data_IF_473414593741
#
_entry.id   IF_473414593741
#
_cell.length_a   1.000
_cell.length_b   1.000
_cell.length_c   1.000
_cell.angle_alpha   90.00
_cell.angle_beta   90.00
_cell.angle_gamma   90.00
#
_symmetry.space_group_name_H-M   'P 1'
#
loop_
_entity.id
_entity.type
_entity.pdbx_description
1 polymer ?
#
# COMPACT_ATOMS: atom_id res chain seq x y z
N UNK A 1 29.04 -13.01 5.84
CA UNK A 1 27.93 -13.91 5.41
C UNK A 1 25.97 -13.10 5.41
N UNK A 2 25.89 -12.40 4.13
CA UNK A 2 24.69 -11.80 4.16
C UNK A 2 23.93 -12.68 3.28
N UNK A 3 22.91 -13.60 3.50
CA UNK A 3 21.86 -13.95 2.48
C UNK A 3 21.24 -12.97 1.81
N UNK A 4 21.48 -12.67 0.27
CA UNK A 4 20.94 -11.78 -0.49
C UNK A 4 19.55 -12.77 -0.83
N UNK A 5 19.15 -13.38 -0.19
CA UNK A 5 17.67 -13.60 -0.52
C UNK A 5 16.59 -12.97 -1.75
N UNK A 6 17.07 -13.38 -2.86
CA UNK A 6 16.64 -12.89 -4.32
C UNK A 6 15.84 -12.56 -4.26
N UNK A 7 15.31 -11.47 -4.51
CA UNK A 7 14.25 -10.89 -4.95
C UNK A 7 13.06 -11.47 -5.52
N UNK A 8 13.13 -12.73 -6.45
CA UNK A 8 12.48 -13.45 -7.09
C UNK A 8 11.81 -14.48 -6.28
N UNK A 9 12.57 -14.76 -4.61
CA UNK A 9 12.19 -15.66 -3.90
C UNK A 9 11.00 -15.05 -3.18
N UNK A 10 11.15 -13.87 -3.11
CA UNK A 10 10.28 -12.79 -1.86
C UNK A 10 8.87 -12.67 -2.83
N UNK A 11 9.03 -12.10 -4.27
CA UNK A 11 7.84 -12.02 -4.56
C UNK A 11 8.00 -12.79 -5.76
N UNK A 12 7.07 -13.38 -6.24
CA UNK A 12 6.44 -14.08 -7.64
C UNK A 12 5.34 -13.42 -7.90
N UNK A 13 5.55 -13.22 -9.65
CA UNK A 13 4.42 -12.53 -10.54
C UNK A 13 4.42 -12.93 -11.54
N UNK A 14 3.72 -13.90 -11.77
CA UNK A 14 3.26 -14.60 -13.08
C UNK A 14 1.50 -14.66 -13.46
N UNK A 15 0.86 -14.66 -14.80
CA UNK A 15 0.53 -15.38 -14.89
C UNK A 15 -1.03 -14.28 -14.40
N UNK A 16 -0.65 -12.90 -14.41
CA UNK A 16 -1.70 -11.99 -13.49
C UNK A 16 -1.52 -12.44 -11.84
N UNK A 17 -0.60 -13.39 -11.36
CA UNK A 17 -1.09 -13.88 -9.92
C UNK A 17 0.32 -13.64 -9.04
N UNK A 18 0.11 -13.06 -7.62
CA UNK A 18 1.12 -12.66 -6.95
C UNK A 18 0.86 -13.87 -5.99
N UNK A 19 2.17 -14.19 -5.67
CA UNK A 19 2.33 -14.67 -4.43
C UNK A 19 3.96 -14.46 -3.72
N UNK A 20 3.72 -13.78 -2.30
CA UNK A 20 4.83 -13.21 -1.55
C UNK A 20 5.13 -14.49 -0.70
N UNK A 21 6.27 -14.92 -0.36
CA UNK A 21 6.95 -15.30 0.79
C UNK A 21 8.07 -15.24 1.07
N UNK A 22 8.18 -14.55 2.45
CA UNK A 22 9.08 -13.80 3.36
C UNK A 22 8.91 -14.54 4.44
N UNK A 23 10.51 -14.79 5.04
CA UNK A 23 10.46 -15.13 5.92
C UNK A 23 11.17 -15.00 6.81
N UNK A 24 11.01 -13.75 8.08
CA UNK A 24 12.12 -13.20 8.70
C UNK A 24 13.02 -12.12 7.78
N UNK A 25 12.23 -11.74 6.87
CA UNK A 25 12.68 -10.75 5.60
C UNK A 25 12.36 -9.07 6.05
N UNK A 26 13.25 -8.17 6.16
CA UNK A 26 13.13 -6.71 6.28
C UNK A 26 12.22 -6.50 5.65
N UNK A 27 10.95 -5.57 5.98
CA UNK A 27 10.17 -4.74 5.22
C UNK A 27 10.24 -3.88 3.76
N UNK A 28 11.49 -3.18 4.07
CA UNK A 28 11.99 -2.88 2.87
C UNK A 28 12.41 -3.59 1.77
N UNK A 29 12.92 -4.57 2.10
CA UNK A 29 12.98 -5.78 1.14
C UNK A 29 11.50 -6.24 0.02
N UNK A 30 10.77 -6.35 1.11
CA UNK A 30 9.55 -7.16 0.56
C UNK A 30 9.15 -6.30 0.10
N UNK A 31 8.99 -4.69 0.02
CA UNK A 31 8.74 -3.79 -0.57
C UNK A 31 8.88 -2.87 -1.92
N UNK A 32 10.33 -3.06 -1.50
CA UNK A 32 11.09 -3.28 -3.39
C UNK A 32 10.72 -4.52 -3.97
N UNK A 33 10.73 -5.92 -3.45
CA UNK A 33 10.34 -6.70 -4.64
C UNK A 33 9.09 -6.29 -5.25
N UNK A 34 8.20 -6.18 -4.07
CA UNK A 34 6.54 -5.79 -4.80
C UNK A 34 6.74 -4.94 -6.06
N UNK A 35 7.96 -3.35 -5.95
CA UNK A 35 7.74 -2.61 -6.84
C UNK A 35 8.20 -3.04 -7.91
N UNK A 36 9.63 -3.83 -7.98
CA UNK A 36 10.55 -4.46 -8.60
C UNK A 36 9.55 -5.50 -9.35
N UNK A 37 8.85 -6.60 -9.19
CA UNK A 37 7.89 -7.20 -9.87
C UNK A 37 6.85 -6.91 -10.38
N UNK A 38 6.13 -6.25 -9.95
CA UNK A 38 4.18 -5.50 -9.94
C UNK A 38 4.56 -4.47 -10.62
N UNK A 39 5.63 -3.46 -10.37
CA UNK A 39 5.53 -1.75 -10.85
C UNK A 39 4.70 -1.02 -9.93
N UNK A 40 4.00 -1.93 -8.51
CA UNK A 40 3.55 -1.26 -7.36
C UNK A 40 3.98 -0.48 -6.47
N UNK A 41 4.49 0.83 -6.06
CA UNK A 41 5.32 1.64 -5.36
C UNK A 41 3.97 1.19 -3.89
N UNK A 42 4.33 1.35 -2.66
CA UNK A 42 3.95 1.29 -1.54
C UNK A 42 4.28 2.10 -0.38
N UNK A 43 3.85 3.17 -0.13
CA UNK A 43 4.41 4.31 0.75
C UNK A 43 3.89 4.05 2.41
N UNK A 44 4.27 5.32 2.84
CA UNK A 44 3.92 5.43 4.32
C UNK A 44 4.08 4.36 5.23
N UNK A 45 5.15 3.34 4.86
CA UNK A 45 5.68 2.32 5.47
C UNK A 45 7.38 2.67 6.12
N UNK A 46 7.84 3.45 5.84
CA UNK A 46 9.40 3.95 5.63
C UNK A 46 9.78 3.77 7.55
N UNK A 47 8.99 4.53 8.22
CA UNK A 47 9.30 3.91 9.48
C UNK A 47 9.69 2.86 10.05
N UNK A 48 8.70 1.82 9.15
CA UNK A 48 8.95 0.25 10.10
C UNK A 48 9.78 -0.62 9.07
N UNK A 49 10.49 0.01 7.98
CA UNK A 49 11.60 -0.44 7.08
C UNK A 49 12.24 -1.78 7.11
N UNK A 50 12.93 -1.67 8.81
CA UNK A 50 13.95 -2.97 9.65
C UNK A 50 13.13 -3.68 10.05
N UNK A 51 11.32 -4.04 9.86
CA UNK A 51 11.39 -4.55 10.66
C UNK A 51 11.26 -5.83 9.90
N UNK A 52 11.32 -7.04 10.62
CA UNK A 52 11.62 -8.57 10.32
C UNK A 52 9.86 -8.71 9.94
N UNK A 53 9.51 -9.08 8.98
CA UNK A 53 8.18 -9.96 8.36
C UNK A 53 8.35 -11.06 7.69
N UNK A 54 7.35 -11.93 9.02
CA UNK A 54 7.50 -13.33 8.16
C UNK A 54 5.68 -13.29 7.39
N UNK A 55 5.33 -13.37 6.40
CA UNK A 55 4.33 -13.75 5.95
C UNK A 55 4.24 -14.41 4.48
N UNK A 56 3.42 -15.42 4.38
CA UNK A 56 3.30 -16.20 3.48
C UNK A 56 1.42 -16.23 2.26
N UNK A 57 1.41 -15.74 1.67
CA UNK A 57 0.48 -15.75 0.63
C UNK A 57 -0.12 -17.06 -0.58
N UNK A 58 -1.16 -17.17 -0.24
CA UNK A 58 -1.88 -18.20 -1.41
C UNK A 58 -1.38 -17.10 -2.88
N UNK A 59 -1.29 -17.89 -3.71
CA UNK A 59 -1.33 -17.44 -5.41
C UNK A 59 -2.63 -16.63 -5.30
N UNK A 60 -2.75 -15.57 -5.82
CA UNK A 60 -3.83 -14.30 -5.72
C UNK A 60 -3.59 -13.47 -6.85
N UNK A 61 -4.93 -12.83 -7.39
CA UNK A 61 -4.84 -11.33 -8.08
C UNK A 61 -4.01 -10.47 -6.93
N UNK A 62 -3.34 -9.44 -7.91
CA UNK A 62 -2.64 -8.56 -6.92
C UNK A 62 -2.85 -7.69 -5.96
N UNK A 63 -3.89 -7.61 -6.59
CA UNK A 63 -4.97 -6.60 -5.43
C UNK A 63 -5.07 -7.35 -3.79
N UNK A 64 -5.56 -8.45 -3.99
CA UNK A 64 -6.10 -9.32 -2.85
C UNK A 64 -5.05 -9.57 -1.95
N UNK A 65 -3.76 -9.97 -2.58
CA UNK A 65 -2.82 -10.52 -1.76
C UNK A 65 -1.80 -9.24 -1.24
N UNK A 66 -2.15 -7.88 -2.04
CA UNK A 66 -1.23 -6.41 -1.45
C UNK A 66 -2.23 -6.46 -0.31
N UNK A 67 -3.64 -6.56 -0.36
CA UNK A 67 -4.83 -6.31 0.55
C UNK A 67 -4.45 -7.13 1.95
N UNK A 68 -4.40 -8.75 1.71
CA UNK A 68 -3.93 -9.18 2.41
C UNK A 68 -2.59 -8.98 3.11
N UNK A 69 -1.48 -8.61 2.96
CA UNK A 69 -0.37 -8.61 3.17
C UNK A 69 -0.12 -7.38 4.01
N UNK A 70 -0.93 -6.19 3.87
CA UNK A 70 -1.42 -5.04 4.62
C UNK A 70 -2.14 -5.31 5.75
N UNK A 71 -3.36 -5.99 5.74
CA UNK A 71 -4.12 -6.63 7.23
C UNK A 71 -3.09 -7.75 7.89
N UNK A 72 -1.94 -8.10 7.64
CA UNK A 72 -1.30 -8.41 8.30
C UNK A 72 -0.05 -7.80 8.95
N UNK A 73 0.31 -6.14 8.09
CA UNK A 73 1.05 -5.45 8.81
C UNK A 73 0.05 -4.63 9.98
N UNK A 74 -0.58 -5.04 9.98
CA UNK A 74 -1.59 -4.16 10.62
C UNK A 74 -2.16 -3.09 10.20
N UNK A 75 -2.28 -2.24 9.13
CA UNK A 75 -2.21 -1.43 7.98
C UNK A 75 -3.84 -1.23 7.57
N UNK A 76 -4.67 -0.27 8.64
CA UNK A 76 -6.12 -0.58 8.12
C UNK A 76 -6.45 0.65 7.14
N UNK A 77 -5.87 1.99 7.28
CA UNK A 77 -6.33 3.38 6.61
C UNK A 77 -5.04 3.01 5.59
N UNK A 78 -5.21 2.83 4.12
CA UNK A 78 -4.74 2.92 2.80
C UNK A 78 -6.02 2.84 1.79
N UNK A 79 -5.23 3.66 0.92
CA UNK A 79 -5.79 4.29 -0.39
C UNK A 79 -4.50 3.59 -1.55
N UNK A 80 -5.88 2.99 -2.47
CA UNK A 80 -4.94 2.22 -3.82
C UNK A 80 -5.50 3.38 -4.65
N UNK A 81 -4.51 3.44 -4.98
CA UNK A 81 -4.43 4.35 -6.57
C UNK A 81 -3.96 4.23 -7.93
N UNK A 82 -5.13 4.09 -8.68
CA UNK A 82 -5.02 3.77 -10.25
C UNK A 82 -5.09 4.56 -11.41
N UNK A 83 -4.05 4.07 -12.55
CA UNK A 83 -3.91 4.91 -13.68
C UNK A 83 -4.36 4.15 -14.67
N UNK A 84 -5.06 4.56 -15.89
CA UNK A 84 -5.27 3.73 -16.85
C UNK A 84 -5.48 2.54 -16.55
N UNK A 85 -6.77 2.20 -15.43
CA UNK A 85 -7.06 0.86 -14.91
C UNK A 85 -5.70 -0.45 -14.44
N UNK A 86 -4.96 0.60 -14.20
CA UNK A 86 -3.59 -0.76 -13.84
C UNK A 86 -3.09 0.43 -12.10
N UNK A 87 -3.09 -0.71 -11.21
CA UNK A 87 -3.08 -0.21 -9.70
C UNK A 87 -1.35 0.48 -10.18
N UNK A 88 -1.37 1.73 -9.61
CA UNK A 88 0.23 2.44 -9.72
C UNK A 88 0.69 2.65 -8.19
N UNK A 89 0.22 2.56 -6.97
CA UNK A 89 0.65 2.80 -5.64
C UNK A 89 -0.31 2.43 -4.86
N UNK A 90 0.10 2.39 -3.80
CA UNK A 90 -0.89 2.13 -2.57
C UNK A 90 -0.27 2.82 -1.26
N UNK A 91 -0.73 4.09 -1.05
CA UNK A 91 -0.28 4.93 0.14
C UNK A 91 -1.03 4.20 1.66
N UNK A 92 -0.09 4.43 2.05
CA UNK A 92 -0.84 4.13 3.58
C UNK A 92 -0.81 5.36 4.30
N UNK A 93 -2.19 5.41 5.45
CA UNK A 93 -1.84 6.73 5.58
C UNK A 93 -1.61 6.19 7.19
N UNK A 94 -1.42 7.15 8.05
CA UNK A 94 -0.82 7.19 9.63
C UNK A 94 -2.39 7.00 9.85
N UNK A 95 -2.62 5.82 10.74
CA UNK A 95 -3.51 5.61 11.41
C UNK A 95 -3.63 6.71 12.55
N UNK A 96 -4.62 7.23 12.59
CA UNK A 96 -5.86 8.27 13.53
C UNK A 96 -5.02 7.64 14.83
N UNK A 97 -4.04 7.17 15.52
CA UNK A 97 -3.96 7.76 16.66
C UNK A 97 -4.88 8.87 17.48
N UNK A 98 -5.86 8.27 18.16
CA UNK A 98 -7.10 9.23 18.94
C UNK A 98 -6.08 9.92 20.13
N UNK A 99 -5.50 10.88 19.21
CA UNK A 99 -4.50 11.55 20.45
C UNK A 99 -3.65 12.92 19.52
N UNK A 100 -4.65 14.34 19.64
CA UNK A 100 -4.29 15.21 18.99
C UNK A 100 -3.38 15.30 17.48
N UNK A 101 -4.95 15.11 16.38
CA UNK A 101 -4.45 16.02 15.60
C UNK A 101 -3.89 17.78 15.63
N UNK A 102 -3.54 18.57 15.02
CA UNK A 102 -3.45 19.83 15.22
C UNK A 102 -4.57 19.74 13.40
N UNK A 103 -5.51 20.39 13.86
CA UNK A 103 -6.69 19.77 12.36
C UNK A 103 -6.02 20.90 11.30
N UNK A 104 -5.57 19.78 10.35
CA UNK A 104 -5.46 20.28 9.11
C UNK A 104 -6.65 20.24 8.22
N UNK A 105 -7.22 21.03 8.12
CA UNK A 105 -8.51 20.86 7.33
C UNK A 105 -8.17 20.47 5.73
N UNK A 106 -9.07 19.66 5.63
CA UNK A 106 -9.08 19.20 4.51
C UNK A 106 -9.77 20.14 4.00
N UNK A 107 -8.95 20.79 3.13
CA UNK A 107 -9.85 22.08 1.76
C UNK A 107 -10.35 21.31 0.80
N UNK A 108 -11.44 20.65 0.91
CA UNK A 108 -12.00 19.91 -0.15
C UNK A 108 -12.99 21.56 -0.74
N UNK A 109 -11.59 21.73 -1.68
CA UNK A 109 -12.80 23.22 -2.63
C UNK A 109 -13.66 22.54 -3.63
N UNK A 110 -14.83 22.49 -2.77
CA UNK A 110 -16.45 22.10 -3.17
C UNK A 110 -17.07 23.47 -3.31
N UNK A 111 -16.94 24.63 -3.81
CA UNK A 111 -17.91 25.53 -4.05
C UNK A 111 -17.08 26.33 -5.38
N UNK A 112 -18.21 25.63 -6.81
CA UNK A 112 -18.34 26.23 -7.09
C UNK A 112 -19.69 25.74 -8.54
N UNK A 113 -20.64 25.28 -7.90
CA UNK A 113 -22.14 25.46 -8.56
C UNK A 113 -22.70 27.04 -8.46
N UNK A 114 -22.73 27.78 -9.14
CA UNK A 114 -23.82 28.66 -9.36
C UNK A 114 -25.18 28.10 -9.56
N UNK A 115 -25.88 28.11 -8.32
CA UNK A 115 -27.42 28.73 -8.66
C UNK A 115 -28.11 29.03 -7.35
N UNK A 116 -28.38 30.21 -6.97
CA UNK A 116 -30.17 30.31 -6.43
C UNK A 116 -30.72 31.50 -6.92
N UNK A 117 -31.42 31.31 -7.84
CA UNK A 117 -32.63 32.80 -7.80
C UNK A 117 -33.13 32.92 -6.63
N UNK A 118 -33.59 34.08 -7.03
CA UNK A 118 -33.86 35.13 -5.56
C UNK A 118 -35.78 35.22 -6.09
N UNK A 119 -36.32 34.48 -4.96
CA UNK A 119 -37.46 34.22 -5.29
C UNK A 119 -38.65 35.74 -4.63
N UNK A 120 -39.68 36.35 -5.18
CA UNK A 120 -39.95 37.72 -5.25
C UNK A 120 -41.48 37.57 -4.23
#
# INVERSE_FOLDING_TARGET
MAEEGTIDEIVKFQNDTLTIQASQTPLIKILSAIQNKCLVKITGLEHRKDEKITFSSNKGSLERVLKDFLRHLGEKNYAFEYGNAALLQIVVLPGAKADNYPTATLAYQKENLPNTVKAV
#
